data_IF_026776224655
#
_entry.id   IF_026776224655
#
_cell.length_a   1.000
_cell.length_b   1.000
_cell.length_c   1.000
_cell.angle_alpha   90.00
_cell.angle_beta   90.00
_cell.angle_gamma   90.00
#
_symmetry.space_group_name_H-M   'P 1'
#
loop_
_entity.id
_entity.type
_entity.pdbx_description
1 polymer ?
#
# COMPACT_ATOMS: atom_id res chain seq x y z
N UNK A 1 20.70 1.94 6.34
CA UNK A 1 21.80 0.79 7.23
C UNK A 1 22.08 -0.15 7.22
N UNK A 2 23.00 -1.00 7.27
CA UNK A 2 23.06 -2.56 7.56
C UNK A 2 23.00 -2.63 8.54
N UNK A 3 21.96 -3.92 8.94
CA UNK A 3 21.89 -4.66 10.45
C UNK A 3 22.65 -5.75 10.71
N UNK A 4 23.46 -5.87 11.75
CA UNK A 4 24.29 -6.61 11.55
C UNK A 4 24.15 -7.78 12.80
N UNK A 5 24.47 -8.73 12.83
CA UNK A 5 23.71 -9.78 13.84
C UNK A 5 25.26 -10.17 15.11
N UNK A 6 25.01 -10.15 16.23
CA UNK A 6 26.22 -10.66 17.11
C UNK A 6 27.23 -11.58 16.77
N UNK A 7 26.69 -12.31 15.61
CA UNK A 7 28.11 -13.04 14.80
C UNK A 7 29.19 -12.08 13.75
N UNK A 8 28.48 -11.15 13.89
CA UNK A 8 29.50 -10.42 12.77
C UNK A 8 28.89 -10.40 11.48
N UNK A 9 28.37 -10.98 10.71
CA UNK A 9 27.13 -11.24 10.08
C UNK A 9 25.93 -10.07 9.30
N UNK A 10 25.80 -10.07 8.29
CA UNK A 10 24.61 -9.35 8.08
C UNK A 10 23.84 -9.75 8.38
N UNK A 11 22.55 -9.23 8.49
CA UNK A 11 21.26 -9.28 9.00
C UNK A 11 20.07 -9.19 7.78
N UNK A 12 19.64 -9.98 7.00
CA UNK A 12 19.28 -10.08 5.82
C UNK A 12 17.44 -10.24 5.91
N UNK A 13 16.76 -8.75 5.24
CA UNK A 13 15.15 -8.98 5.77
C UNK A 13 14.70 -10.27 4.98
N UNK A 14 13.43 -11.05 5.72
CA UNK A 14 13.44 -12.32 5.37
C UNK A 14 11.42 -12.45 4.86
N UNK A 15 11.30 -12.07 5.70
CA UNK A 15 9.35 -11.76 6.09
C UNK A 15 9.16 -10.37 6.60
N UNK A 16 8.31 -10.04 6.06
CA UNK A 16 7.50 -8.53 6.47
C UNK A 16 5.95 -8.91 6.38
N UNK A 17 5.13 -8.60 8.08
CA UNK A 17 4.14 -8.85 8.38
C UNK A 17 3.61 -7.56 8.46
N UNK A 18 2.15 -7.21 7.69
CA UNK A 18 1.63 -6.14 8.11
C UNK A 18 0.48 -7.12 9.27
N UNK A 19 0.58 -6.26 11.11
CA UNK A 19 -0.45 -6.61 11.84
C UNK A 19 -1.29 -5.22 11.72
N UNK A 20 -1.08 -4.18 11.49
CA UNK A 20 -1.87 -2.97 10.85
C UNK A 20 -1.31 -2.38 10.16
N UNK A 21 -2.19 -1.09 9.88
CA UNK A 21 -1.71 -0.16 9.01
C UNK A 21 -0.46 0.79 9.32
N UNK A 22 -0.69 0.81 11.10
CA UNK A 22 0.77 1.56 11.83
C UNK A 22 1.39 0.55 12.65
N UNK A 23 1.30 -1.14 12.17
CA UNK A 23 2.38 -1.59 12.84
C UNK A 23 3.06 -2.86 12.17
N UNK A 24 4.30 -2.82 11.85
CA UNK A 24 4.97 -3.90 10.75
C UNK A 24 5.86 -4.69 11.71
N UNK A 25 6.28 -6.02 11.45
CA UNK A 25 6.89 -6.74 11.91
C UNK A 25 7.77 -6.84 10.63
N UNK A 26 9.19 -6.69 10.71
CA UNK A 26 10.24 -6.86 9.86
C UNK A 26 11.15 -8.14 10.69
N UNK A 27 10.85 -9.32 10.23
CA UNK A 27 11.93 -10.53 10.54
C UNK A 27 13.08 -10.17 9.56
N UNK A 28 14.11 -10.16 10.21
CA UNK A 28 15.79 -10.26 9.88
C UNK A 28 16.07 -11.68 10.28
N UNK A 29 17.08 -12.50 9.53
CA UNK A 29 17.99 -13.37 9.63
C UNK A 29 18.84 -12.90 9.09
N UNK A 30 20.09 -13.94 9.94
CA UNK A 30 21.50 -13.80 9.86
C UNK A 30 21.76 -15.03 8.89
N UNK A 31 22.65 -14.43 8.19
CA UNK A 31 23.46 -15.26 6.89
C UNK A 31 24.00 -16.59 7.23
N UNK A 32 24.71 -16.56 8.57
CA UNK A 32 25.73 -17.81 8.99
C UNK A 32 25.26 -18.26 10.40
N UNK A 33 24.64 -17.80 10.88
CA UNK A 33 24.05 -18.47 12.29
C UNK A 33 22.85 -18.81 12.30
N UNK A 34 21.89 -18.23 11.78
CA UNK A 34 20.54 -18.59 11.39
C UNK A 34 20.19 -18.02 12.60
N UNK A 35 20.28 -17.36 12.85
CA UNK A 35 20.07 -16.52 14.24
C UNK A 35 19.04 -15.47 13.72
N UNK A 36 17.74 -15.38 13.91
CA UNK A 36 16.71 -14.11 13.70
C UNK A 36 16.25 -13.13 14.46
N UNK A 37 15.73 -12.04 14.05
CA UNK A 37 15.27 -10.81 14.89
C UNK A 37 14.16 -10.25 14.23
N UNK A 38 13.21 -9.77 14.94
CA UNK A 38 11.92 -9.38 14.81
C UNK A 38 11.82 -7.98 15.20
N UNK A 39 12.16 -6.88 14.20
CA UNK A 39 11.53 -5.16 14.49
C UNK A 39 10.58 -4.85 14.01
N UNK A 40 9.59 -4.48 14.88
CA UNK A 40 8.26 -4.14 14.90
C UNK A 40 8.50 -2.25 15.37
N UNK A 41 7.79 -1.86 14.20
CA UNK A 41 7.44 -0.54 13.77
C UNK A 41 6.61 0.14 12.84
N UNK A 42 6.31 1.46 12.40
CA UNK A 42 6.20 1.80 11.40
C UNK A 42 6.99 1.54 9.60
N UNK A 43 5.97 1.67 9.11
CA UNK A 43 6.39 1.13 7.89
C UNK A 43 7.86 2.24 7.10
N UNK A 44 7.76 3.46 7.77
CA UNK A 44 9.10 3.97 7.24
C UNK A 44 10.59 3.57 8.18
N UNK A 45 10.22 3.01 9.82
CA UNK A 45 11.32 2.34 10.08
C UNK A 45 11.63 0.96 9.86
N UNK A 46 11.05 0.38 9.37
CA UNK A 46 10.92 -1.04 8.72
C UNK A 46 11.73 -0.81 7.27
N UNK A 47 11.82 -0.16 6.18
CA UNK A 47 11.95 0.06 5.07
C UNK A 47 13.27 0.18 4.79
N UNK A 48 14.47 0.94 5.76
CA UNK A 48 15.66 1.31 5.88
C UNK A 48 16.42 -0.08 6.23
N UNK A 49 15.93 -1.13 6.28
CA UNK A 49 16.58 -2.41 6.79
C UNK A 49 16.69 -3.17 5.90
N UNK A 50 15.38 -3.11 4.69
CA UNK A 50 15.52 -4.05 4.15
C UNK A 50 16.17 -3.57 2.71
N UNK A 51 17.31 -4.75 2.49
CA UNK A 51 18.04 -4.61 1.53
C UNK A 51 17.54 -5.00 -0.33
N UNK A 52 16.24 -5.98 -0.33
CA UNK A 52 16.12 -6.54 -1.73
C UNK A 52 14.37 -5.98 -1.68
N UNK A 53 14.01 -6.40 -2.68
CA UNK A 53 12.25 -5.96 -3.23
C UNK A 53 11.73 -7.36 -1.91
N UNK A 54 10.69 -6.79 -1.21
CA UNK A 54 9.99 -7.78 -0.21
C UNK A 54 9.22 -7.45 -0.31
N UNK A 55 8.15 -8.43 -0.69
CA UNK A 55 6.35 -8.83 -0.45
C UNK A 55 6.05 -8.90 1.30
N UNK A 56 5.72 -8.16 1.36
CA UNK A 56 4.26 -8.54 2.64
C UNK A 56 3.67 -9.53 2.35
N UNK A 57 3.33 -10.24 3.78
CA UNK A 57 2.59 -11.84 4.22
C UNK A 57 1.29 -11.27 3.39
N UNK A 58 0.59 -10.12 3.83
CA UNK A 58 -0.34 -9.76 2.63
C UNK A 58 -1.12 -9.12 1.59
N UNK A 59 0.36 -8.53 1.01
CA UNK A 59 0.23 -8.15 -0.77
C UNK A 59 0.77 -9.25 -1.32
N UNK A 60 1.68 -10.33 -0.52
CA UNK A 60 1.52 -12.34 -1.38
C UNK A 60 0.36 -12.33 -1.39
N UNK A 61 -0.52 -12.31 -0.16
CA UNK A 61 -1.63 -13.05 -0.14
C UNK A 61 -2.55 -12.91 -0.98
N UNK A 62 -2.98 -11.13 -1.53
CA UNK A 62 -3.58 -11.01 -2.55
C UNK A 62 -3.07 -11.58 -3.71
N UNK A 63 -1.95 -11.45 -4.24
CA UNK A 63 -1.05 -11.45 -5.49
C UNK A 63 -1.40 -13.54 -5.95
N UNK A 64 -1.13 -14.50 -4.74
CA UNK A 64 -1.57 -15.62 -4.75
C UNK A 64 -2.96 -15.95 -5.50
N UNK A 65 -3.88 -15.18 -4.35
CA UNK A 65 -5.11 -15.52 -4.82
C UNK A 65 -5.73 -15.15 -6.24
N UNK A 66 -4.27 -14.73 -7.08
CA UNK A 66 -4.84 -14.64 -8.52
C UNK A 66 -4.90 -15.52 -9.17
N UNK A 67 -5.77 -15.67 -10.52
CA UNK A 67 -5.60 -16.72 -10.85
C UNK A 67 -3.83 -17.22 -11.86
N UNK A 68 -3.33 -18.03 -12.01
CA UNK A 68 -1.99 -18.54 -12.74
C UNK A 68 -1.27 -17.74 -13.40
N UNK A 69 -2.23 -17.33 -14.46
CA UNK A 69 -2.13 -16.21 -15.97
C UNK A 69 -1.90 -15.25 -15.50
N UNK A 70 -2.74 -14.24 -14.09
CA UNK A 70 -2.75 -12.85 -13.99
C UNK A 70 -1.57 -12.87 -13.27
N UNK A 71 -1.38 -13.34 -12.00
CA UNK A 71 -0.68 -13.51 -10.76
C UNK A 71 1.38 -13.11 -11.50
N UNK A 72 1.29 -13.61 -12.73
CA UNK A 72 3.22 -13.09 -12.99
C UNK A 72 3.00 -11.61 -13.90
N UNK A 73 1.73 -11.11 -14.39
CA UNK A 73 1.76 -9.67 -14.92
C UNK A 73 0.77 -8.74 -13.91
N UNK A 74 0.74 -8.99 -12.75
CA UNK A 74 0.53 -8.10 -11.71
C UNK A 74 1.82 -8.14 -10.84
N UNK A 75 2.23 -8.64 -10.74
CA UNK A 75 3.49 -9.12 -9.75
C UNK A 75 4.65 -8.34 -10.91
N UNK A 76 4.66 -8.49 -12.20
CA UNK A 76 5.65 -7.22 -12.80
C UNK A 76 5.29 -6.18 -12.86
N UNK A 77 3.91 -5.66 -12.92
CA UNK A 77 3.16 -4.08 -12.73
C UNK A 77 3.38 -3.36 -11.26
N UNK A 78 3.11 -4.63 -10.40
CA UNK A 78 3.53 -4.33 -8.87
C UNK A 78 5.03 -3.84 -8.53
N UNK A 79 5.80 -4.40 -8.81
CA UNK A 79 7.31 -4.68 -9.04
C UNK A 79 7.94 -3.53 -9.72
N UNK A 80 7.09 -2.98 -10.60
CA UNK A 80 7.86 -1.71 -11.74
C UNK A 80 7.06 -0.23 -11.39
N UNK A 81 6.21 -0.32 -10.46
CA UNK A 81 5.46 0.72 -9.74
C UNK A 81 6.51 1.03 -8.47
N UNK A 82 7.29 0.02 -7.84
CA UNK A 82 7.80 -0.02 -6.56
C UNK A 82 9.35 0.58 -7.03
N UNK A 83 9.33 -0.02 -8.37
CA UNK A 83 10.99 0.52 -8.54
C UNK A 83 10.80 2.50 -9.21
N UNK A 84 9.78 2.40 -10.19
CA UNK A 84 9.19 3.76 -10.00
C UNK A 84 9.33 4.60 -8.70
N UNK A 85 8.94 4.35 -7.75
CA UNK A 85 8.75 5.12 -6.45
C UNK A 85 9.92 5.21 -5.80
N UNK A 86 10.76 4.66 -6.11
CA UNK A 86 12.11 3.63 -5.02
C UNK A 86 11.81 3.73 -3.94
N UNK A 87 10.55 2.64 -3.98
CA UNK A 87 10.42 1.57 -3.02
C UNK A 87 10.52 0.03 -2.72
N UNK A 88 11.10 -0.24 -1.99
CA UNK A 88 11.54 -2.03 -1.53
C UNK A 88 11.08 -2.74 -0.98
N UNK A 89 9.76 -2.09 -0.44
CA UNK A 89 8.46 -2.99 0.39
C UNK A 89 7.55 -2.98 -0.37
N UNK A 90 6.99 -3.78 -0.51
CA UNK A 90 5.84 -4.49 -1.19
C UNK A 90 4.99 -4.47 -0.49
N UNK A 91 3.96 -3.49 0.22
CA UNK A 91 2.91 -3.79 1.06
C UNK A 91 1.43 -4.07 0.25
N UNK A 92 0.30 -4.63 1.05
CA UNK A 92 -0.98 -4.31 0.33
C UNK A 92 -1.29 -3.24 -0.24
N UNK A 93 -1.23 -1.96 0.71
CA UNK A 93 -1.94 -0.54 0.04
C UNK A 93 -0.84 -0.06 -1.52
N UNK A 94 0.07 -1.12 -1.25
CA UNK A 94 0.97 -0.12 -2.50
C UNK A 94 0.71 -1.52 -3.61
N UNK A 95 0.72 -2.51 -3.42
CA UNK A 95 -0.35 -3.67 -4.27
C UNK A 95 -1.46 -2.95 -5.11
N UNK A 96 -2.47 -2.00 -4.03
CA UNK A 96 -3.31 -1.72 -4.70
C UNK A 96 -3.42 -0.67 -5.30
N UNK A 97 -2.34 0.26 -4.71
CA UNK A 97 -2.55 1.46 -5.49
C UNK A 97 -1.62 1.10 -6.84
N UNK A 98 -0.69 0.37 -7.05
CA UNK A 98 0.05 0.19 -8.35
C UNK A 98 -1.18 -0.77 -9.25
N UNK A 99 -1.95 -1.66 -8.50
CA UNK A 99 -3.06 -2.51 -9.23
C UNK A 99 -4.60 -0.96 -9.69
N UNK A 100 -4.39 0.04 -8.73
CA UNK A 100 -5.42 1.36 -9.36
C UNK A 100 -4.69 1.96 -10.37
N UNK A 101 -3.43 2.20 -10.48
CA UNK A 101 -2.65 3.57 -11.66
C UNK A 101 -2.95 3.52 -13.10
N UNK A 102 -4.33 2.65 -13.29
CA UNK A 102 -4.77 2.73 -14.54
C UNK A 102 -6.51 2.47 -14.73
N UNK A 103 -7.05 2.23 -13.44
CA UNK A 103 -8.20 1.77 -13.25
C UNK A 103 -9.10 3.10 -12.91
N UNK A 104 -8.79 4.28 -12.50
CA UNK A 104 -9.64 5.47 -12.16
C UNK A 104 -9.38 6.42 -12.80
N UNK A 105 -10.14 6.85 -13.72
CA UNK A 105 -9.60 8.41 -14.21
C UNK A 105 -10.81 9.11 -13.78
N UNK A 106 -10.56 10.42 -13.34
CA UNK A 106 -11.06 11.22 -12.62
C UNK A 106 -11.55 11.82 -13.78
N UNK A 107 -13.23 12.51 -13.65
CA UNK A 107 -14.09 13.32 -14.75
C UNK A 107 -13.64 14.55 -14.59
N UNK A 108 -13.57 15.61 -15.00
CA UNK A 108 -13.15 17.00 -15.15
C UNK A 108 -13.32 18.07 -14.27
N UNK A 109 -14.93 17.93 -14.07
CA UNK A 109 -15.97 18.23 -13.18
C UNK A 109 -15.73 17.39 -11.80
N UNK A 110 -15.09 16.33 -11.64
CA UNK A 110 -15.01 15.70 -9.95
C UNK A 110 -13.34 16.03 -9.63
N UNK A 111 -12.34 16.82 -10.62
CA UNK A 111 -11.30 17.28 -9.98
C UNK A 111 -10.96 18.71 -9.25
N UNK A 112 -12.20 19.54 -10.14
CA UNK A 112 -12.23 20.55 -9.68
C UNK A 112 -12.88 20.75 -8.83
N UNK A 113 -14.00 19.84 -8.40
CA UNK A 113 -14.52 19.57 -7.06
C UNK A 113 -13.43 18.71 -5.61
N UNK A 114 -12.39 18.28 -6.37
CA UNK A 114 -11.69 17.38 -5.38
C UNK A 114 -10.46 19.37 -4.98
N UNK A 115 -10.42 19.93 -5.63
CA UNK A 115 -9.63 21.22 -5.53
C UNK A 115 -10.05 21.71 -4.73
N UNK A 116 -11.33 22.33 -4.47
CA UNK A 116 -12.55 22.78 -3.33
C UNK A 116 -11.85 22.39 -2.39
N UNK A 117 -11.38 21.06 -2.12
CA UNK A 117 -11.57 20.43 -0.65
C UNK A 117 -10.19 21.13 0.15
N UNK A 118 -10.27 21.30 1.46
CA UNK A 118 -9.50 22.05 2.04
C UNK A 118 -8.14 21.44 1.84
N UNK A 119 -6.51 21.55 1.79
CA UNK A 119 -5.47 20.81 1.43
C UNK A 119 -4.96 19.70 2.46
N UNK A 120 -5.69 19.65 3.58
CA UNK A 120 -4.92 19.22 4.75
C UNK A 120 -5.98 17.64 4.85
N UNK A 121 -7.20 17.50 4.53
CA UNK A 121 -8.16 16.62 4.25
C UNK A 121 -8.07 15.70 2.31
N UNK A 122 -7.95 16.71 1.41
CA UNK A 122 -7.57 16.44 0.13
C UNK A 122 -7.37 15.57 -0.17
N UNK A 123 -6.02 15.10 0.31
CA UNK A 123 -5.49 13.34 -0.30
C UNK A 123 -5.92 12.39 0.33
N UNK A 124 -6.35 12.45 1.73
CA UNK A 124 -7.72 11.38 2.62
C UNK A 124 -8.35 11.13 1.63
N UNK A 125 -9.19 12.40 1.28
CA UNK A 125 -10.53 12.14 0.32
C UNK A 125 -10.66 11.77 -1.11
N UNK A 126 -9.59 11.77 -1.32
CA UNK A 126 -9.09 11.48 -3.20
C UNK A 126 -8.98 10.11 -2.91
N UNK A 127 -8.04 9.37 -1.92
CA UNK A 127 -7.98 8.10 -1.54
C UNK A 127 -9.57 7.49 -1.23
N UNK A 128 -10.39 7.98 -0.15
CA UNK A 128 -11.55 7.21 -0.21
C UNK A 128 -12.56 7.16 -1.41
N UNK A 129 -12.37 8.45 -2.03
CA UNK A 129 -13.31 8.29 -3.69
C UNK A 129 -13.02 7.62 -3.99
N UNK A 130 -11.45 7.39 -4.26
CA UNK A 130 -10.90 6.09 -5.82
C UNK A 130 -11.53 4.44 -5.08
N UNK A 131 -11.06 4.65 -3.34
CA UNK A 131 -12.12 3.20 -3.25
C UNK A 131 -13.40 3.02 -3.72
N UNK A 132 -13.97 4.31 -3.23
CA UNK A 132 -15.65 3.88 -3.71
C UNK A 132 -15.81 3.87 -5.05
N UNK A 133 -15.10 4.11 -5.41
CA UNK A 133 -15.06 3.98 -7.08
C UNK A 133 -15.35 3.01 -7.67
N UNK A 134 -14.37 1.97 -6.97
CA UNK A 134 -13.19 0.32 -7.18
C UNK A 134 -14.55 -0.37 -6.74
N UNK A 135 -15.06 -0.15 -5.55
CA UNK A 135 -16.07 -0.62 -4.55
C UNK A 135 -17.44 -0.91 -5.18
N UNK A 136 -17.59 0.30 -6.09
CA UNK A 136 -18.88 0.19 -6.93
C UNK A 136 -18.61 -0.21 -8.78
N UNK A 137 -17.28 -0.89 -8.61
CA UNK A 137 -16.83 -1.09 -9.79
C UNK A 137 -17.15 -0.13 -11.01
N UNK A 138 -16.63 0.86 -11.04
CA UNK A 138 -16.91 2.19 -11.63
C UNK A 138 -15.41 2.56 -12.09
N UNK A 139 -14.71 2.42 -13.22
CA UNK A 139 -13.49 2.93 -13.48
C UNK A 139 -13.20 4.57 -14.02
N UNK A 140 -14.23 5.38 -14.15
CA UNK A 140 -14.37 6.74 -13.63
C UNK A 140 -14.66 7.50 -12.51
N UNK A 141 -14.19 8.76 -11.73
CA UNK A 141 -14.88 9.08 -10.44
C UNK A 141 -15.92 10.26 -10.99
N UNK A 142 -16.98 9.92 -11.06
CA UNK A 142 -18.16 10.58 -11.59
C UNK A 142 -18.58 11.67 -10.49
N UNK A 143 -19.31 12.85 -10.43
CA UNK A 143 -19.91 13.97 -9.68
C UNK A 143 -21.03 13.21 -8.79
N UNK A 144 -21.64 11.96 -9.12
CA UNK A 144 -22.37 11.28 -8.25
C UNK A 144 -21.52 10.78 -7.10
N UNK A 145 -20.58 9.95 -7.32
CA UNK A 145 -19.62 9.01 -6.67
C UNK A 145 -18.95 10.94 -5.48
N UNK A 146 -18.57 11.23 -5.87
CA UNK A 146 -18.25 12.49 -5.13
C UNK A 146 -19.11 13.13 -4.32
N UNK A 147 -20.44 13.27 -4.32
CA UNK A 147 -21.39 13.75 -3.83
C UNK A 147 -21.70 12.14 -2.94
N UNK A 148 -22.15 11.46 -3.34
CA UNK A 148 -22.19 10.54 -1.95
C UNK A 148 -20.72 10.18 -1.30
N UNK A 149 -19.93 10.47 -1.92
CA UNK A 149 -18.63 10.43 -0.23
C UNK A 149 -18.95 11.84 0.32
N UNK A 150 -18.82 12.76 -0.02
CA UNK A 150 -19.42 13.89 0.96
C UNK A 150 -20.60 13.37 1.91
N UNK A 151 -21.96 12.49 1.41
CA UNK A 151 -22.54 12.60 2.30
C UNK A 151 -22.16 11.25 3.66
N UNK A 152 -21.13 10.21 2.70
CA UNK A 152 -20.66 9.60 3.78
C UNK A 152 -19.78 10.26 4.82
N UNK A 153 -18.59 11.38 4.55
CA UNK A 153 -17.92 12.19 5.23
C UNK A 153 -18.64 12.81 6.19
N UNK A 154 -20.08 14.04 5.86
CA UNK A 154 -20.78 14.70 6.12
C UNK A 154 -21.91 13.76 7.25
N UNK A 155 -22.21 12.99 6.72
CA UNK A 155 -23.26 11.90 7.51
C UNK A 155 -22.99 11.17 8.94
N UNK A 156 -21.01 11.10 8.81
CA UNK A 156 -20.59 10.89 10.24
C UNK A 156 -21.07 11.93 11.36
N UNK A 157 -21.14 13.06 11.20
CA UNK A 157 -21.40 14.07 12.23
C UNK A 157 -23.62 13.99 12.63
N UNK A 158 -23.60 13.28 12.14
CA UNK A 158 -25.37 13.32 12.14
C UNK A 158 -25.82 11.87 12.86
N UNK A 159 -25.37 11.57 13.86
CA UNK A 159 -26.34 10.15 14.73
C UNK A 159 -26.82 11.12 16.02
N UNK A 160 -28.23 11.37 16.45
CA UNK A 160 -28.85 11.73 17.44
C UNK A 160 -28.66 10.89 18.74
#
# INVERSE_FOLDING_TARGET
MKARCCCGALLEAKALEEESPLNYHLRLGCTACANWVTVSGRLEEVTPLVERALWSNEARHELERLPPYIEPLVREEVESYAAQAGCRVMTVAMFHEARNRGKVTWAPAATDRLANIPAPIRSMAKVEIERMAIEQGLSEVTESLMDEAKAKFLGMRGRP
#
